data_IF_480620395739
#
_entry.id   IF_480620395739
#
_cell.length_a   1.000
_cell.length_b   1.000
_cell.length_c   1.000
_cell.angle_alpha   90.00
_cell.angle_beta   90.00
_cell.angle_gamma   90.00
#
_symmetry.space_group_name_H-M   'P 1'
#
loop_
_entity.id
_entity.type
_entity.pdbx_description
1 polymer ?
#
# COMPACT_ATOMS: atom_id res chain seq x y z
N UNK A 1 4.16 -34.48 8.66
CA UNK A 1 4.73 -33.36 8.91
C UNK A 1 4.46 -32.47 7.62
N UNK A 2 3.37 -31.04 7.58
CA UNK A 2 2.87 -30.97 6.39
C UNK A 2 4.11 -29.46 6.17
N UNK A 3 5.05 -29.72 5.19
CA UNK A 3 6.25 -28.36 5.13
C UNK A 3 4.87 -27.55 4.33
N UNK A 4 4.60 -27.02 4.61
CA UNK A 4 4.36 -25.70 3.53
C UNK A 4 4.99 -25.14 3.41
N UNK A 5 5.53 -25.33 1.70
CA UNK A 5 6.72 -25.57 0.44
C UNK A 5 5.89 -24.12 -0.13
N UNK A 6 6.97 -23.45 -0.92
CA UNK A 6 6.45 -22.54 -2.04
C UNK A 6 5.82 -23.11 -3.09
N UNK A 7 5.93 -24.77 -3.03
CA UNK A 7 5.05 -25.46 -4.22
C UNK A 7 4.02 -25.13 -3.55
N UNK A 8 3.42 -25.89 -2.50
CA UNK A 8 2.14 -26.46 -2.16
C UNK A 8 1.50 -24.30 -1.79
N UNK A 9 1.78 -23.46 -1.82
CA UNK A 9 1.57 -22.16 -1.72
C UNK A 9 1.02 -21.84 -3.11
N UNK A 10 1.85 -22.14 -4.05
CA UNK A 10 1.31 -21.93 -5.59
C UNK A 10 0.28 -22.26 -5.68
N UNK A 11 0.34 -23.97 -5.42
CA UNK A 11 -1.06 -24.78 -5.91
C UNK A 11 -2.59 -23.98 -5.06
N UNK A 12 -2.31 -23.49 -3.51
CA UNK A 12 -3.07 -22.73 -3.03
C UNK A 12 -3.48 -21.73 -3.99
N UNK A 13 -2.43 -20.54 -4.30
CA UNK A 13 -3.14 -19.60 -4.95
C UNK A 13 -3.71 -20.07 -6.20
N UNK A 14 -3.17 -20.99 -7.22
CA UNK A 14 -4.18 -21.36 -8.34
C UNK A 14 -5.39 -21.41 -8.08
N UNK A 15 -5.76 -22.56 -7.07
CA UNK A 15 -7.20 -22.58 -6.90
C UNK A 15 -7.67 -21.81 -6.17
N UNK A 16 -7.52 -20.45 -5.42
CA UNK A 16 -8.04 -19.21 -5.15
C UNK A 16 -8.31 -18.56 -6.18
N UNK A 17 -7.01 -18.58 -7.19
CA UNK A 17 -7.45 -17.54 -8.56
C UNK A 17 -8.49 -18.30 -9.48
N UNK A 18 -8.56 -19.49 -9.17
CA UNK A 18 -10.11 -20.12 -10.24
C UNK A 18 -11.00 -19.71 -9.38
N UNK A 19 -11.22 -19.79 -8.15
CA UNK A 19 -12.39 -20.03 -7.66
C UNK A 19 -12.79 -18.35 -7.14
N UNK A 20 -12.09 -17.45 -7.25
CA UNK A 20 -11.78 -16.22 -7.13
C UNK A 20 -12.46 -15.38 -8.96
N UNK A 21 -11.49 -15.80 -9.59
CA UNK A 21 -11.42 -15.53 -11.08
C UNK A 21 -10.29 -14.44 -10.82
N UNK A 22 -9.81 -13.44 -11.74
CA UNK A 22 -8.78 -13.01 -12.28
C UNK A 22 -9.40 -11.43 -11.43
N UNK A 23 -10.10 -11.44 -12.12
CA UNK A 23 -10.98 -9.95 -12.34
C UNK A 23 -11.18 -9.23 -11.08
N UNK A 24 -12.09 -10.48 -9.87
CA UNK A 24 -12.61 -10.26 -8.71
C UNK A 24 -11.08 -9.50 -8.23
N UNK A 25 -10.02 -10.10 -8.03
CA UNK A 25 -8.48 -10.17 -7.28
C UNK A 25 -7.95 -8.73 -8.27
N UNK A 26 -7.66 -8.78 -9.31
CA UNK A 26 -7.14 -7.36 -10.20
C UNK A 26 -8.10 -6.05 -9.55
N UNK A 27 -9.40 -6.39 -9.34
CA UNK A 27 -10.44 -5.29 -9.13
C UNK A 27 -10.05 -4.75 -7.26
N UNK A 28 -10.22 -5.71 -6.70
CA UNK A 28 -9.68 -5.52 -5.08
C UNK A 28 -8.30 -4.81 -5.02
N UNK A 29 -7.26 -5.52 -5.34
CA UNK A 29 -5.86 -5.06 -5.57
C UNK A 29 -5.75 -3.35 -6.52
N UNK A 30 -6.87 -2.76 -7.31
CA UNK A 30 -6.65 -1.51 -7.72
C UNK A 30 -7.20 -1.11 -6.34
N UNK A 31 -8.38 -1.25 -5.47
CA UNK A 31 -9.09 -0.34 -4.99
C UNK A 31 -7.61 -0.54 -3.63
N UNK A 32 -7.23 -1.19 -3.18
CA UNK A 32 -6.13 -1.04 -1.95
C UNK A 32 -5.04 -0.41 -2.71
N UNK A 33 -4.60 -0.62 -3.69
CA UNK A 33 -3.35 0.13 -4.55
C UNK A 33 -3.63 1.66 -4.75
N UNK A 34 -4.61 1.63 -4.92
CA UNK A 34 -5.11 3.60 -5.02
C UNK A 34 -5.38 4.07 -3.65
N UNK A 35 -6.15 3.07 -2.48
CA UNK A 35 -5.93 3.62 -1.11
C UNK A 35 -3.97 3.91 -0.58
N UNK A 36 -3.52 2.95 -0.85
CA UNK A 36 -2.31 2.82 -0.04
C UNK A 36 -1.58 4.15 -0.64
N UNK A 37 -1.70 4.15 -2.01
CA UNK A 37 -0.81 5.43 -2.67
C UNK A 37 -0.98 6.35 -2.57
N UNK A 38 -2.51 7.15 -2.14
CA UNK A 38 -3.21 8.22 -1.66
C UNK A 38 -2.89 8.17 -0.21
N UNK A 39 -2.53 7.10 0.66
CA UNK A 39 -2.29 7.60 2.25
C UNK A 39 -0.47 7.65 2.30
N UNK A 40 0.40 6.89 1.54
CA UNK A 40 1.84 7.23 1.23
C UNK A 40 1.67 8.74 0.66
N UNK A 41 1.21 9.69 -0.13
CA UNK A 41 0.95 10.59 -0.61
C UNK A 41 0.74 11.55 0.63
N UNK A 42 -0.26 11.33 1.11
CA UNK A 42 -1.19 12.40 2.60
C UNK A 42 -0.11 12.51 3.67
N UNK A 43 0.84 11.43 4.00
CA UNK A 43 1.90 11.07 4.84
C UNK A 43 2.72 12.12 4.22
N UNK A 44 3.62 12.13 3.04
CA UNK A 44 4.93 12.81 2.57
C UNK A 44 3.78 14.57 2.30
N UNK A 45 2.67 14.43 2.54
CA UNK A 45 2.56 16.14 2.08
C UNK A 45 2.35 16.73 3.87
N UNK A 46 2.03 15.89 4.51
CA UNK A 46 2.07 16.14 5.59
C UNK A 46 3.54 16.51 6.49
N UNK A 47 4.66 15.52 6.23
CA UNK A 47 5.57 15.90 6.47
C UNK A 47 6.10 17.68 6.05
N UNK A 48 6.03 17.24 4.50
CA UNK A 48 6.54 18.52 3.57
C UNK A 48 6.00 19.69 4.23
N UNK A 49 4.71 19.62 4.80
CA UNK A 49 3.92 20.66 5.71
C UNK A 49 4.78 21.53 6.83
N UNK A 50 4.83 20.46 7.36
CA UNK A 50 5.34 20.30 8.64
C UNK A 50 7.32 20.87 8.47
N UNK A 51 7.80 20.74 7.91
CA UNK A 51 8.96 21.09 7.60
C UNK A 51 8.69 22.69 7.37
N UNK A 52 8.00 23.06 6.10
CA UNK A 52 7.49 24.49 5.42
C UNK A 52 7.05 25.28 6.51
N UNK A 53 6.38 24.72 7.91
CA UNK A 53 5.68 25.36 8.98
C UNK A 53 6.98 25.97 9.42
N UNK A 54 7.69 24.70 9.92
CA UNK A 54 9.14 25.01 10.91
C UNK A 54 10.26 26.19 10.46
N UNK A 55 10.09 26.14 8.71
CA UNK A 55 11.16 26.88 8.55
C UNK A 55 10.72 28.41 8.54
N UNK A 56 9.05 28.74 8.27
CA UNK A 56 8.74 30.23 7.76
C UNK A 56 8.67 30.46 9.58
N UNK A 57 8.46 29.80 10.65
CA UNK A 57 8.60 30.24 12.12
C UNK A 57 10.13 30.70 12.37
N UNK A 58 11.38 29.92 11.80
CA UNK A 58 12.57 30.29 12.31
C UNK A 58 12.37 32.03 11.60
N UNK A 59 12.57 32.00 10.65
CA UNK A 59 12.50 33.53 9.80
C UNK A 59 11.32 34.47 10.36
N UNK A 60 10.72 34.68 10.89
CA UNK A 60 10.03 35.71 11.59
C UNK A 60 10.50 36.07 13.00
N UNK A 61 11.56 35.32 13.64
CA UNK A 61 12.12 35.23 15.15
C UNK A 61 13.17 36.20 14.95
N UNK A 62 13.91 36.62 13.52
CA UNK A 62 14.96 37.41 13.35
C UNK A 62 14.92 38.90 12.94
#
# INVERSE_FOLDING_TARGET
MLRLGPTELFIILIIVLVLFGGGRISRLGSELGSAITNFRKGINEGQQEAEAEAKKKENETF
#
